data_IF_996090244900
#
_entry.id   IF_996090244900
#
_cell.length_a   1.000
_cell.length_b   1.000
_cell.length_c   1.000
_cell.angle_alpha   90.00
_cell.angle_beta   90.00
_cell.angle_gamma   90.00
#
_symmetry.space_group_name_H-M   'P 1'
#
loop_
_entity.id
_entity.type
_entity.pdbx_description
1 polymer ?
#
# COMPACT_ATOMS: atom_id res chain seq x y z
N UNK A 1 39.72 -23.27 -15.97
CA UNK A 1 38.60 -23.01 -16.54
C UNK A 1 38.72 -23.06 -18.01
N UNK A 2 37.64 -23.93 -17.99
CA UNK A 2 37.34 -24.87 -19.40
C UNK A 2 36.95 -23.57 -20.33
N UNK A 3 37.38 -23.84 -21.53
CA UNK A 3 37.33 -22.55 -22.69
C UNK A 3 36.09 -23.78 -23.46
N UNK A 4 34.94 -22.40 -23.15
CA UNK A 4 33.55 -22.61 -23.81
C UNK A 4 33.63 -22.99 -25.15
N UNK A 5 32.94 -24.23 -26.11
CA UNK A 5 32.53 -24.50 -27.08
C UNK A 5 32.04 -23.27 -27.79
N UNK A 6 32.37 -23.35 -29.55
CA UNK A 6 31.91 -21.58 -30.15
C UNK A 6 30.61 -21.79 -30.32
N UNK A 7 29.55 -23.23 -30.34
CA UNK A 7 28.74 -22.98 -29.71
C UNK A 7 27.78 -22.61 -28.48
N UNK A 8 28.35 -23.26 -27.52
CA UNK A 8 28.13 -22.31 -26.30
C UNK A 8 28.00 -20.68 -26.54
N UNK A 9 29.04 -19.92 -27.00
CA UNK A 9 29.20 -18.71 -26.93
C UNK A 9 27.87 -18.46 -27.89
N UNK A 10 27.82 -18.79 -29.17
CA UNK A 10 26.95 -18.69 -29.64
C UNK A 10 25.28 -18.87 -28.93
N UNK A 11 25.45 -19.58 -28.40
CA UNK A 11 23.80 -19.76 -27.53
C UNK A 11 23.92 -18.64 -26.67
N UNK A 12 24.70 -18.50 -26.07
CA UNK A 12 25.03 -17.16 -24.91
C UNK A 12 24.87 -15.86 -25.52
N UNK A 13 25.08 -15.58 -27.01
CA UNK A 13 25.26 -14.62 -27.50
C UNK A 13 23.25 -14.35 -27.83
N UNK A 14 23.03 -15.53 -28.19
CA UNK A 14 21.34 -15.73 -28.91
C UNK A 14 20.69 -15.23 -27.18
N UNK A 15 20.94 -16.08 -26.10
CA UNK A 15 20.50 -15.86 -25.03
C UNK A 15 20.33 -14.22 -24.48
N UNK A 16 21.60 -13.16 -24.50
CA UNK A 16 21.75 -12.25 -24.46
C UNK A 16 20.65 -11.06 -25.25
N UNK A 17 20.85 -11.31 -26.58
CA UNK A 17 19.68 -11.24 -27.75
C UNK A 17 18.47 -11.50 -28.10
N UNK A 18 17.58 -12.07 -27.03
CA UNK A 18 16.73 -13.05 -27.04
C UNK A 18 15.18 -12.13 -27.30
N UNK A 19 15.01 -11.22 -27.10
CA UNK A 19 13.97 -10.02 -27.47
C UNK A 19 14.37 -9.66 -29.06
N UNK A 20 15.29 -10.03 -29.96
CA UNK A 20 15.69 -9.45 -31.08
C UNK A 20 14.79 -11.02 -31.89
N UNK A 21 15.40 -12.17 -31.65
CA UNK A 21 15.07 -13.49 -32.03
C UNK A 21 13.45 -13.37 -32.61
N UNK A 22 12.97 -13.73 -33.45
CA UNK A 22 11.92 -13.94 -34.27
C UNK A 22 11.34 -15.06 -35.09
N UNK A 23 12.64 -15.57 -35.39
CA UNK A 23 12.81 -16.94 -36.03
C UNK A 23 14.43 -17.71 -35.77
N UNK A 24 13.54 -19.12 -35.93
CA UNK A 24 15.22 -19.70 -35.45
C UNK A 24 15.41 -20.48 -36.94
N UNK A 25 14.91 -20.39 -38.19
CA UNK A 25 15.42 -20.68 -39.12
C UNK A 25 13.86 -20.96 -39.96
N UNK A 26 14.07 -20.62 -41.36
CA UNK A 26 12.83 -21.21 -42.55
C UNK A 26 14.00 -22.61 -43.46
N UNK A 27 13.14 -23.93 -42.60
CA UNK A 27 13.95 -24.91 -43.89
C UNK A 27 15.17 -25.63 -43.07
N UNK A 28 16.14 -26.55 -44.14
CA UNK A 28 16.63 -27.96 -43.51
C UNK A 28 18.44 -27.77 -42.93
N UNK A 29 18.14 -26.33 -42.60
CA UNK A 29 19.15 -25.97 -41.77
C UNK A 29 19.03 -25.56 -40.05
N UNK A 30 18.70 -27.28 -39.19
CA UNK A 30 18.35 -27.45 -38.07
C UNK A 30 18.84 -26.91 -37.36
N UNK A 31 18.56 -26.02 -36.13
CA UNK A 31 19.87 -25.95 -35.32
C UNK A 31 19.31 -27.05 -34.07
N UNK A 32 19.86 -27.60 -33.78
CA UNK A 32 20.06 -29.06 -33.13
C UNK A 32 18.68 -28.78 -31.71
N UNK A 33 17.94 -29.57 -31.60
CA UNK A 33 16.58 -28.95 -30.67
C UNK A 33 16.97 -28.97 -28.83
N UNK A 34 17.98 -29.37 -28.72
CA UNK A 34 18.81 -29.12 -27.40
C UNK A 34 18.96 -27.84 -27.75
N UNK A 35 19.48 -27.14 -28.37
CA UNK A 35 20.20 -25.39 -28.33
C UNK A 35 18.93 -24.70 -28.13
N UNK A 36 17.86 -24.82 -29.05
CA UNK A 36 17.01 -24.06 -29.33
C UNK A 36 16.06 -24.50 -27.82
N UNK A 37 15.73 -25.50 -27.43
CA UNK A 37 15.32 -25.26 -26.29
C UNK A 37 15.88 -24.51 -24.96
N UNK A 38 17.04 -24.36 -24.67
CA UNK A 38 17.82 -23.88 -23.97
C UNK A 38 17.58 -21.96 -24.52
N UNK A 39 17.57 -22.04 -25.78
CA UNK A 39 17.40 -20.64 -25.38
C UNK A 39 16.17 -19.57 -25.57
N UNK A 40 14.83 -20.92 -26.09
CA UNK A 40 13.47 -20.60 -25.67
C UNK A 40 13.18 -20.76 -24.43
N UNK A 41 13.78 -21.58 -23.49
CA UNK A 41 13.46 -21.52 -22.14
C UNK A 41 14.00 -20.02 -21.47
N UNK A 42 14.38 -19.26 -21.98
CA UNK A 42 15.39 -18.01 -21.29
C UNK A 42 13.86 -16.68 -21.95
N UNK A 43 12.76 -17.29 -22.75
CA UNK A 43 12.20 -16.18 -23.58
C UNK A 43 10.88 -16.04 -22.69
N UNK A 44 10.64 -14.52 -22.13
CA UNK A 44 9.93 -14.17 -21.10
C UNK A 44 8.63 -13.74 -21.79
N UNK A 45 8.67 -13.16 -22.97
CA UNK A 45 7.44 -12.60 -23.90
C UNK A 45 6.58 -13.48 -24.34
N UNK A 46 5.62 -13.97 -23.68
CA UNK A 46 4.66 -14.42 -24.66
C UNK A 46 4.16 -14.23 -26.09
N UNK A 47 4.21 -12.80 -26.49
CA UNK A 47 4.20 -12.51 -27.81
C UNK A 47 4.82 -12.81 -29.21
N UNK A 48 6.01 -12.73 -28.18
CA UNK A 48 7.21 -13.16 -28.92
C UNK A 48 7.18 -14.82 -29.29
N UNK A 49 6.68 -15.35 -28.08
CA UNK A 49 6.73 -17.02 -28.09
C UNK A 49 5.68 -17.24 -29.43
N UNK A 50 4.98 -16.29 -29.45
CA UNK A 50 4.06 -16.75 -30.59
C UNK A 50 4.10 -16.39 -31.92
N UNK A 51 5.47 -15.70 -32.17
CA UNK A 51 5.99 -15.23 -33.41
C UNK A 51 6.68 -16.21 -33.73
N UNK A 52 7.28 -16.69 -32.97
CA UNK A 52 8.43 -17.80 -33.10
C UNK A 52 7.76 -18.95 -33.64
N UNK A 53 6.59 -19.30 -32.81
CA UNK A 53 5.74 -20.30 -33.17
C UNK A 53 5.21 -20.22 -34.89
N UNK A 54 4.78 -19.10 -35.18
CA UNK A 54 4.33 -18.84 -36.82
C UNK A 54 5.57 -19.19 -37.43
N UNK A 55 6.59 -18.28 -37.20
CA UNK A 55 7.49 -18.68 -37.97
C UNK A 55 8.02 -20.22 -38.31
N UNK A 56 8.20 -20.73 -37.28
CA UNK A 56 8.59 -22.17 -36.87
C UNK A 56 7.39 -23.08 -36.17
N UNK A 57 7.25 -24.10 -37.13
CA UNK A 57 5.97 -25.16 -37.05
C UNK A 57 6.23 -26.30 -36.43
N UNK A 58 7.80 -26.49 -36.56
CA UNK A 58 8.48 -27.57 -35.92
C UNK A 58 8.87 -27.74 -34.56
N UNK A 59 9.18 -26.60 -33.81
CA UNK A 59 9.22 -26.93 -32.58
C UNK A 59 8.12 -26.95 -31.37
N UNK A 60 8.67 -27.90 -30.64
CA UNK A 60 7.69 -28.15 -29.43
C UNK A 60 7.74 -27.01 -28.53
N UNK A 61 6.56 -26.20 -28.16
CA UNK A 61 6.72 -25.20 -27.38
C UNK A 61 6.00 -24.95 -26.08
N UNK A 62 5.20 -26.41 -25.92
CA UNK A 62 4.15 -26.70 -24.69
C UNK A 62 4.56 -26.86 -23.41
N UNK A 63 6.36 -26.87 -23.67
CA UNK A 63 7.01 -27.12 -21.92
C UNK A 63 7.35 -25.27 -21.34
N UNK A 64 7.34 -24.53 -22.47
CA UNK A 64 7.80 -23.38 -22.37
C UNK A 64 6.33 -22.61 -21.73
N UNK A 65 5.05 -22.86 -22.76
CA UNK A 65 4.08 -21.98 -22.73
C UNK A 65 3.59 -22.35 -21.06
N UNK A 66 3.70 -23.83 -20.53
CA UNK A 66 2.81 -24.21 -19.22
C UNK A 66 4.16 -23.33 -18.31
N UNK A 67 5.29 -23.04 -18.72
CA UNK A 67 6.11 -22.26 -17.90
C UNK A 67 6.04 -20.67 -17.59
N UNK A 68 5.46 -19.89 -18.71
CA UNK A 68 4.99 -18.94 -18.91
C UNK A 68 4.03 -18.83 -18.09
N UNK A 69 3.48 -19.51 -18.03
CA UNK A 69 1.49 -19.52 -17.31
C UNK A 69 2.20 -19.60 -15.96
N UNK A 70 2.59 -20.62 -15.46
CA UNK A 70 2.94 -20.76 -13.94
C UNK A 70 3.67 -20.00 -13.41
N UNK A 71 4.46 -19.13 -14.30
CA UNK A 71 5.26 -17.64 -13.75
C UNK A 71 4.03 -16.28 -13.92
N UNK A 72 2.92 -16.20 -14.65
CA UNK A 72 2.67 -15.35 -15.13
C UNK A 72 1.16 -15.32 -14.03
N UNK A 73 0.70 -16.69 -13.99
CA UNK A 73 -0.92 -16.50 -13.27
C UNK A 73 -0.88 -17.99 -12.14
N UNK A 74 0.51 -17.58 -11.28
CA UNK A 74 0.57 -18.81 -10.53
C UNK A 74 -1.05 -18.69 -9.27
N UNK A 75 -2.08 -17.75 -9.41
CA UNK A 75 -3.22 -18.52 -8.38
C UNK A 75 -4.38 -19.12 -9.80
N UNK A 76 -4.56 -18.04 -10.85
CA UNK A 76 -5.36 -18.72 -11.92
C UNK A 76 -4.99 -20.58 -12.15
N UNK A 77 -3.14 -20.74 -12.68
CA UNK A 77 -3.17 -21.65 -13.42
C UNK A 77 -3.42 -22.63 -12.31
N UNK A 78 -3.61 -23.00 -10.59
CA UNK A 78 -3.71 -23.78 -9.98
C UNK A 78 -5.13 -23.96 -9.47
N UNK A 79 -6.32 -22.86 -10.07
CA UNK A 79 -7.70 -22.61 -9.81
C UNK A 79 -8.02 -23.64 -11.03
N UNK A 80 -7.54 -23.55 -12.11
CA UNK A 80 -8.11 -23.73 -13.37
C UNK A 80 -7.64 -24.93 -14.18
N UNK A 81 -6.37 -25.03 -14.09
CA UNK A 81 -6.15 -26.06 -14.69
C UNK A 81 -6.70 -26.17 -15.67
N UNK A 82 -6.28 -25.73 -17.12
CA UNK A 82 -6.53 -25.57 -18.07
C UNK A 82 -5.66 -26.57 -18.98
N UNK A 83 -6.27 -27.60 -19.35
CA UNK A 83 -5.43 -28.33 -20.51
C UNK A 83 -6.11 -28.40 -21.96
N UNK A 84 -5.27 -27.75 -22.79
CA UNK A 84 -5.95 -27.47 -24.28
C UNK A 84 -5.85 -29.12 -25.10
N UNK A 85 -6.77 -29.08 -26.14
CA UNK A 85 -7.05 -31.04 -26.64
C UNK A 85 -5.75 -30.65 -27.50
N UNK A 86 -4.91 -30.18 -27.51
CA UNK A 86 -3.71 -30.22 -28.70
C UNK A 86 -2.33 -29.43 -28.23
N UNK A 87 -1.14 -30.09 -28.06
CA UNK A 87 0.02 -29.45 -27.32
C UNK A 87 0.10 -28.30 -27.73
N UNK A 88 0.00 -28.15 -29.69
CA UNK A 88 0.22 -26.70 -30.01
C UNK A 88 -0.89 -24.89 -29.78
N UNK A 89 -1.87 -25.75 -29.03
CA UNK A 89 -2.55 -24.51 -28.41
C UNK A 89 -2.42 -24.07 -27.25
N UNK A 90 -1.30 -24.17 -26.69
CA UNK A 90 -1.37 -23.49 -25.46
C UNK A 90 -1.26 -21.89 -25.09
N UNK A 91 -1.53 -21.41 -26.99
CA UNK A 91 -1.49 -20.38 -26.65
C UNK A 91 -3.35 -19.47 -26.28
N UNK A 92 -4.03 -20.18 -26.79
CA UNK A 92 -5.44 -19.86 -26.49
C UNK A 92 -5.45 -20.08 -25.33
N UNK A 93 -5.04 -20.73 -24.26
CA UNK A 93 -5.13 -20.78 -22.77
C UNK A 93 -4.68 -19.65 -22.17
N UNK A 94 -3.25 -18.93 -22.81
CA UNK A 94 -2.59 -17.87 -22.39
C UNK A 94 -3.63 -16.57 -22.62
N UNK A 95 -4.14 -16.74 -23.72
CA UNK A 95 -5.46 -15.74 -24.14
C UNK A 95 -6.49 -15.47 -22.99
N UNK A 96 -7.13 -16.89 -22.93
CA UNK A 96 -7.99 -17.13 -22.01
C UNK A 96 -8.29 -16.39 -20.54
N UNK A 97 -6.70 -17.01 -20.07
CA UNK A 97 -6.14 -16.42 -18.67
C UNK A 97 -6.20 -15.03 -18.66
N UNK A 98 -5.59 -14.46 -19.79
CA UNK A 98 -5.01 -12.69 -20.16
C UNK A 98 -6.12 -12.50 -19.74
N UNK A 99 -7.10 -12.51 -20.51
CA UNK A 99 -8.82 -11.78 -20.75
C UNK A 99 -9.62 -11.84 -19.30
N UNK A 100 -9.43 -12.92 -18.62
CA UNK A 100 -9.78 -13.14 -17.80
C UNK A 100 -9.85 -11.92 -16.93
N UNK A 101 -7.75 -12.14 -16.78
CA UNK A 101 -7.16 -11.31 -16.18
C UNK A 101 -8.01 -9.71 -15.99
N UNK A 102 -7.79 -9.47 -17.51
CA UNK A 102 -8.22 -7.90 -17.82
C UNK A 102 -9.82 -7.40 -17.35
N UNK A 103 -11.03 -8.36 -17.57
CA UNK A 103 -11.67 -8.74 -16.96
C UNK A 103 -12.09 -8.31 -15.58
N UNK A 104 -11.36 -9.22 -14.58
CA UNK A 104 -11.60 -8.75 -13.42
C UNK A 104 -10.45 -7.56 -12.98
N UNK A 105 -9.59 -7.42 -13.28
CA UNK A 105 -8.78 -5.54 -13.39
C UNK A 105 -9.79 -4.28 -13.80
N UNK A 106 -10.88 -4.52 -14.96
CA UNK A 106 -11.39 -3.79 -14.88
C UNK A 106 -12.62 -3.86 -13.65
N UNK A 107 -13.19 -4.73 -13.49
CA UNK A 107 -14.28 -5.11 -12.45
C UNK A 107 -13.64 -4.24 -11.34
N UNK A 108 -12.71 -4.28 -10.64
CA UNK A 108 -12.30 -4.08 -9.73
C UNK A 108 -11.73 -2.47 -9.81
N UNK A 109 -11.09 -1.42 -10.74
CA UNK A 109 -11.27 -0.67 -11.22
C UNK A 109 -12.97 0.18 -11.09
N UNK A 110 -13.54 -0.22 -11.77
CA UNK A 110 -15.33 0.24 -11.47
C UNK A 110 -15.86 -0.13 -9.97
N UNK A 111 -15.88 -0.86 -9.54
CA UNK A 111 -15.98 -1.16 -7.90
C UNK A 111 -14.88 -0.04 -7.19
N UNK A 112 -14.00 0.12 -7.09
CA UNK A 112 -13.19 1.28 -6.66
C UNK A 112 -13.58 2.86 -7.05
N UNK A 113 -14.16 3.22 -8.39
CA UNK A 113 -14.61 4.21 -8.73
C UNK A 113 -15.89 4.60 -8.37
N UNK A 114 -16.81 3.35 -8.59
CA UNK A 114 -18.21 3.36 -7.78
C UNK A 114 -17.83 3.97 -6.36
N UNK A 115 -17.18 3.10 -5.35
CA UNK A 115 -17.00 3.71 -3.85
C UNK A 115 -16.47 4.70 -3.83
N UNK A 116 -15.46 5.58 -4.70
CA UNK A 116 -14.48 6.85 -4.66
C UNK A 116 -16.01 7.88 -4.61
N UNK A 117 -16.93 7.37 -5.67
CA UNK A 117 -18.32 8.25 -6.16
C UNK A 117 -18.69 8.58 -4.99
N UNK A 118 -19.22 7.64 -4.21
CA UNK A 118 -20.41 7.83 -3.21
C UNK A 118 -19.49 8.38 -2.31
N UNK A 119 -18.40 8.54 -1.51
CA UNK A 119 -17.82 9.03 -0.60
C UNK A 119 -17.93 10.68 -1.32
N UNK A 120 -17.46 11.11 -2.87
CA UNK A 120 -17.22 12.06 -2.75
C UNK A 120 -18.94 12.70 -2.66
N UNK A 121 -20.13 12.17 -3.27
CA UNK A 121 -21.21 12.79 -3.01
C UNK A 121 -21.83 12.83 -1.32
N UNK A 122 -20.65 11.77 -0.52
CA UNK A 122 -20.88 12.42 0.86
C UNK A 122 -20.56 13.40 1.44
N UNK A 123 -19.27 13.67 0.99
CA UNK A 123 -18.53 14.56 1.26
C UNK A 123 -19.17 15.79 0.61
N UNK A 124 -19.71 16.05 -0.51
CA UNK A 124 -20.20 17.10 -0.77
C UNK A 124 -21.84 17.16 -0.37
N UNK A 125 -22.36 16.27 0.12
CA UNK A 125 -23.61 16.73 1.09
C UNK A 125 -23.68 16.96 2.36
N UNK A 126 -22.17 16.57 3.24
CA UNK A 126 -21.78 17.16 4.10
C UNK A 126 -21.17 18.45 4.25
N UNK A 127 -21.05 19.01 3.28
CA UNK A 127 -20.32 20.64 2.54
C UNK A 127 -21.37 21.47 2.57
N UNK A 128 -21.81 22.30 3.69
CA UNK A 128 -22.47 23.29 3.27
C UNK A 128 -22.34 24.03 2.07
N UNK A 129 -23.58 24.11 1.14
CA UNK A 129 -22.90 25.23 0.05
C UNK A 129 -23.07 26.80 0.50
N UNK A 130 -22.19 27.62 -0.05
CA UNK A 130 -22.85 28.73 0.38
C UNK A 130 -23.00 29.45 -1.27
N UNK A 131 -25.15 29.39 -0.54
CA UNK A 131 -26.14 29.83 -1.45
C UNK A 131 -26.25 31.33 -1.54
N UNK A 132 -26.36 32.16 -2.50
CA UNK A 132 -26.68 33.23 -2.45
C UNK A 132 -27.94 33.79 -1.83
N UNK A 133 -28.23 35.39 -1.64
CA UNK A 133 -28.95 34.95 -0.75
C UNK A 133 -30.42 35.53 -1.13
N UNK A 134 -30.33 35.60 -2.52
CA UNK A 134 -31.63 35.49 -3.28
C UNK A 134 -32.04 34.45 -3.41
N UNK A 135 -31.59 33.24 -3.30
CA UNK A 135 -32.35 31.86 -3.42
C UNK A 135 -32.88 31.40 -2.35
N UNK A 136 -32.18 32.15 -0.60
CA UNK A 136 -32.77 31.26 0.46
C UNK A 136 -34.17 32.20 0.81
N UNK A 137 -35.16 31.11 1.27
CA UNK A 137 -36.10 32.03 1.85
C UNK A 137 -36.35 33.01 2.47
N UNK A 138 -37.11 34.02 2.81
CA UNK A 138 -36.88 34.75 3.36
C UNK A 138 -37.44 34.84 4.84
N UNK A 139 -36.57 34.82 5.54
CA UNK A 139 -36.82 34.61 7.31
C UNK A 139 -38.36 35.15 7.60
N UNK A 140 -39.35 34.40 8.35
CA UNK A 140 -40.61 35.30 8.72
C UNK A 140 -40.14 36.93 9.56
N UNK A 141 -40.38 37.54 9.09
CA UNK A 141 -40.88 39.28 10.04
C UNK A 141 -41.21 39.00 10.93
N UNK A 142 -40.50 38.29 12.42
CA UNK A 142 -40.86 38.47 13.89
C UNK A 142 -40.42 39.74 14.01
N UNK A 143 -41.55 40.94 14.49
CA UNK A 143 -40.75 41.73 14.68
C UNK A 143 -40.42 42.06 16.02
N UNK A 144 -38.88 41.96 16.21
CA UNK A 144 -37.94 41.71 17.68
C UNK A 144 -37.02 43.09 16.72
N UNK A 145 -36.97 43.84 15.73
CA UNK A 145 -35.73 44.87 15.96
C UNK A 145 -35.25 45.31 17.36
N UNK A 146 -33.81 44.19 17.74
CA UNK A 146 -33.81 44.53 19.14
C UNK A 146 -32.59 45.45 18.34
N UNK A 147 -32.88 46.61 18.38
CA UNK A 147 -31.89 48.27 18.04
C UNK A 147 -31.14 47.82 19.87
N UNK A 148 -29.75 47.62 19.51
CA UNK A 148 -28.62 47.59 20.60
C UNK A 148 -27.34 47.99 19.92
N UNK A 149 -27.31 49.29 19.91
CA UNK A 149 -25.61 50.26 20.18
C UNK A 149 -25.38 49.43 21.15
N UNK A 150 -24.15 49.00 21.09
CA UNK A 150 -23.03 48.93 22.03
C UNK A 150 -21.43 48.17 21.29
N UNK A 151 -20.64 49.46 21.10
CA UNK A 151 -19.81 50.19 21.63
C UNK A 151 -18.45 48.91 22.28
N UNK A 152 -17.73 48.93 21.40
CA UNK A 152 -16.35 48.80 21.50
C UNK A 152 -15.99 47.69 23.20
N UNK A 153 -16.16 46.53 23.07
CA UNK A 153 -15.64 45.71 24.50
C UNK A 153 -14.63 44.56 23.77
N UNK A 154 -13.39 45.31 23.55
CA UNK A 154 -11.96 44.36 23.53
C UNK A 154 -11.99 43.45 25.62
N UNK A 155 -12.82 42.94 25.19
CA UNK A 155 -13.09 42.13 26.50
C UNK A 155 -13.27 41.09 26.26
N UNK A 156 -13.22 39.76 25.59
CA UNK A 156 -13.48 38.34 25.29
C UNK A 156 -12.26 37.82 26.70
N UNK A 157 -12.24 37.39 27.61
CA UNK A 157 -11.88 36.90 28.77
C UNK A 157 -11.57 35.64 28.00
N UNK A 158 -9.77 35.25 28.55
CA UNK A 158 -9.61 34.24 28.45
C UNK A 158 -10.51 33.17 29.27
N UNK A 159 -11.72 32.78 29.15
CA UNK A 159 -12.37 31.36 29.56
C UNK A 159 -11.29 30.24 28.90
N UNK A 160 -10.33 29.62 29.40
CA UNK A 160 -10.06 28.28 29.37
C UNK A 160 -11.04 27.47 29.16
N UNK A 161 -11.50 26.75 27.79
CA UNK A 161 -12.42 25.96 27.63
C UNK A 161 -11.22 24.16 27.73
N UNK A 162 -11.49 23.87 29.13
CA UNK A 162 -11.01 22.68 29.01
C UNK A 162 -11.76 21.65 28.05
N UNK A 163 -11.11 21.45 26.97
CA UNK A 163 -11.40 20.58 25.70
C UNK A 163 -11.43 21.43 24.51
N UNK A 164 -10.98 21.82 24.31
CA UNK A 164 -10.16 23.34 23.08
C UNK A 164 -9.80 22.56 22.17
N UNK A 165 -9.63 21.08 21.61
CA UNK A 165 -9.63 20.88 20.51
C UNK A 165 -9.83 22.03 19.25
N UNK A 166 -8.85 22.32 18.62
CA UNK A 166 -8.53 23.88 18.12
C UNK A 166 -9.44 23.64 16.94
N UNK A 167 -10.45 24.67 17.32
CA UNK A 167 -11.59 24.69 15.91
C UNK A 167 -10.88 25.54 14.92
N UNK A 168 -9.82 25.34 14.17
CA UNK A 168 -9.81 26.05 13.08
C UNK A 168 -10.25 25.30 11.85
N UNK A 169 -10.91 26.47 11.51
CA UNK A 169 -11.72 25.68 9.96
C UNK A 169 -11.04 24.76 8.89
N UNK A 170 -11.44 23.36 8.54
CA UNK A 170 -10.41 22.86 7.75
C UNK A 170 -10.22 23.44 6.43
N UNK A 171 -10.91 24.49 6.22
CA UNK A 171 -11.59 24.89 4.38
C UNK A 171 -10.55 25.25 3.50
N UNK A 172 -8.93 25.13 4.23
CA UNK A 172 -8.04 25.46 3.44
C UNK A 172 -6.85 24.46 3.13
N UNK A 173 -6.08 24.09 2.57
CA UNK A 173 -4.43 23.15 2.96
C UNK A 173 -3.78 23.65 4.14
N UNK A 174 -3.62 24.41 3.54
CA UNK A 174 -2.90 25.56 5.07
C UNK A 174 -3.41 25.52 6.57
N UNK A 175 -4.53 25.30 6.34
CA UNK A 175 -5.60 25.61 7.76
C UNK A 175 -5.50 23.86 8.41
N UNK A 176 -5.60 22.94 7.30
CA UNK A 176 -5.32 21.34 7.65
C UNK A 176 -3.96 21.36 8.49
N UNK A 177 -2.66 21.66 7.75
CA UNK A 177 -1.31 21.54 7.75
C UNK A 177 -1.29 22.30 9.29
N UNK A 178 -1.72 23.59 9.33
CA UNK A 178 -1.38 24.13 10.81
C UNK A 178 -2.06 23.29 11.86
N UNK A 179 -3.64 22.45 11.73
CA UNK A 179 -3.96 21.99 12.79
C UNK A 179 -2.98 20.98 13.31
N UNK A 180 -2.17 20.69 11.89
CA UNK A 180 -2.20 18.82 12.12
C UNK A 180 -0.95 19.26 12.91
N UNK A 181 -0.02 20.12 12.82
CA UNK A 181 1.65 20.47 13.43
C UNK A 181 0.90 20.65 14.91
N UNK A 182 0.20 21.92 15.52
CA UNK A 182 -0.61 21.84 16.61
C UNK A 182 -0.84 20.45 17.25
N UNK A 183 -1.68 19.90 17.06
CA UNK A 183 -2.07 18.59 17.26
C UNK A 183 -0.70 17.81 17.76
N UNK A 184 0.49 17.73 16.61
CA UNK A 184 1.69 17.02 16.91
C UNK A 184 2.47 17.52 17.73
N UNK A 185 2.44 19.59 18.06
CA UNK A 185 3.01 19.37 19.12
C UNK A 185 2.38 19.57 20.71
N UNK A 186 1.32 19.43 20.94
CA UNK A 186 0.14 19.13 21.79
C UNK A 186 0.46 17.56 21.93
N UNK A 187 0.55 16.62 21.33
CA UNK A 187 1.18 14.82 21.52
C UNK A 187 2.24 14.78 22.13
N UNK A 188 3.50 15.78 21.13
CA UNK A 188 5.13 16.14 21.81
C UNK A 188 5.19 16.12 22.99
N UNK A 189 4.22 17.65 23.28
CA UNK A 189 4.22 18.09 24.58
C UNK A 189 3.47 16.75 25.77
N UNK A 190 2.56 15.95 25.59
CA UNK A 190 1.96 15.14 26.41
C UNK A 190 2.99 13.68 26.95
N UNK A 191 3.40 13.22 25.55
CA UNK A 191 4.85 12.46 25.48
C UNK A 191 6.26 12.73 26.12
N UNK A 192 6.09 13.70 26.85
CA UNK A 192 7.08 14.35 28.06
C UNK A 192 6.52 13.75 29.76
N UNK A 193 5.24 14.17 29.48
CA UNK A 193 4.81 14.05 31.16
C UNK A 193 3.83 13.13 31.26
N UNK A 194 3.19 11.87 30.04
CA UNK A 194 3.16 10.86 30.43
C UNK A 194 3.33 9.44 29.95
N UNK A 195 4.98 9.75 29.62
CA UNK A 195 5.70 8.42 28.55
C UNK A 195 6.55 8.18 29.81
N UNK A 196 6.27 8.31 30.96
CA UNK A 196 7.71 7.51 31.67
C UNK A 196 6.98 6.14 32.00
N UNK A 197 7.30 4.98 31.45
CA UNK A 197 6.78 3.61 32.42
C UNK A 197 6.36 3.56 33.09
N UNK A 198 5.06 3.34 34.09
CA UNK A 198 5.66 2.87 35.10
C UNK A 198 5.91 1.90 36.05
N UNK A 199 6.55 1.25 34.90
CA UNK A 199 7.41 -0.23 35.52
C UNK A 199 8.53 -0.10 35.54
N UNK A 200 9.66 1.17 35.74
CA UNK A 200 10.89 1.34 36.10
C UNK A 200 10.89 1.94 37.52
N UNK A 201 11.62 1.72 38.75
CA UNK A 201 11.94 2.41 39.23
C UNK A 201 12.97 3.60 39.40
N UNK A 202 13.18 4.91 39.77
CA UNK A 202 13.76 5.50 39.20
C UNK A 202 15.38 4.88 39.50
N UNK A 203 16.19 4.48 38.97
CA UNK A 203 17.69 4.46 39.34
C UNK A 203 18.13 6.04 40.18
N UNK A 204 18.20 5.27 41.68
CA UNK A 204 19.45 6.27 42.30
C UNK A 204 17.98 7.13 43.47
N UNK A 205 17.22 6.41 43.25
CA UNK A 205 15.87 7.85 44.65
C UNK A 205 15.98 6.79 46.23
N UNK A 206 16.81 5.92 46.63
CA UNK A 206 17.06 5.53 47.88
C UNK A 206 18.60 5.60 47.82
N UNK A 207 18.88 6.61 48.72
CA UNK A 207 20.17 6.88 49.29
C UNK A 207 20.13 6.89 50.85
N UNK A 208 18.88 6.27 51.42
CA UNK A 208 18.69 5.48 52.88
C UNK A 208 17.59 4.96 53.02
N UNK A 209 18.07 3.93 54.09
CA UNK A 209 16.89 2.96 54.13
C UNK A 209 15.52 3.43 55.32
N UNK A 210 14.05 4.07 55.18
CA UNK A 210 13.40 4.14 56.00
C UNK A 210 13.68 4.00 57.86
N UNK A 211 13.58 4.62 58.08
CA UNK A 211 13.73 4.82 59.46
C UNK A 211 13.09 3.44 60.65
N UNK A 212 12.27 2.96 60.67
CA UNK A 212 11.36 1.62 60.97
C UNK A 212 11.83 0.61 60.98
N UNK A 213 12.65 0.51 59.41
CA UNK A 213 13.64 -0.60 58.89
C UNK A 213 15.17 -0.65 60.04
N UNK A 214 15.23 0.18 60.15
CA UNK A 214 16.47 0.32 60.91
C UNK A 214 16.38 0.09 62.09
N UNK A 215 15.52 0.45 63.21
CA UNK A 215 14.68 0.40 64.41
C UNK A 215 14.56 -1.05 64.46
N UNK A 216 13.96 -1.84 63.56
CA UNK A 216 13.94 -3.50 63.71
C UNK A 216 14.83 -3.94 63.42
N UNK A 217 16.10 -3.80 63.13
CA UNK A 217 17.35 -4.34 63.41
C UNK A 217 17.84 -4.19 64.28
N UNK A 218 17.68 -3.06 64.94
CA UNK A 218 18.28 -2.58 66.16
C UNK A 218 17.91 -3.61 67.22
N UNK A 219 16.31 -3.59 67.89
CA UNK A 219 15.71 -4.16 68.21
C UNK A 219 16.38 -5.47 68.51
N UNK A 220 16.48 -6.04 67.26
CA UNK A 220 16.77 -8.02 66.97
C UNK A 220 18.09 -8.20 67.46
N UNK A 221 18.72 -7.06 67.02
CA UNK A 221 20.36 -7.19 67.18
C UNK A 221 20.43 -7.18 69.17
N UNK A 222 19.84 -6.88 69.76
CA UNK A 222 19.47 -6.88 71.45
C UNK A 222 20.06 -8.29 71.68
N UNK A 223 20.74 -8.94 72.80
CA UNK A 223 21.20 -10.00 73.15
C UNK A 223 19.45 -10.18 73.96
N UNK A 224 18.88 -11.52 74.03
CA UNK A 224 18.02 -11.73 75.11
C UNK A 224 18.32 -11.93 76.06
N UNK A 225 18.52 -11.01 77.09
CA UNK A 225 19.17 -11.29 78.77
C UNK A 225 17.84 -12.00 79.21
N UNK A 226 17.95 -13.25 79.44
CA UNK A 226 17.39 -13.86 80.44
C UNK A 226 17.36 -13.77 82.44
#
# INVERSE_FOLDING_TARGET
MAVKSLAELCVQICQKHINQLTSFGDGDVFVPPGYVREILLRVTDPTQLRQIEINSPYIDTADIWKRLISREFPVESRDKDYIPPKPAQWYEVYEKYSSERQISQMEAEEQLRRQFQGLQEQKDSRVSKLVDQRFLPRPPKTGRSIGGQNRSSKVFSRASSFGGGGRSKLNSGASVLRRARREAAEHALMRGVLATPSNTPPTGAVKMMPAYIVEGRRMLSQPFFR
#
